data_IF_947966414054
#
_entry.id   IF_947966414054
#
_cell.length_a   1.000
_cell.length_b   1.000
_cell.length_c   1.000
_cell.angle_alpha   90.00
_cell.angle_beta   90.00
_cell.angle_gamma   90.00
#
_symmetry.space_group_name_H-M   'P 1'
#
loop_
_entity.id
_entity.type
_entity.pdbx_description
1 polymer ?
#
# COMPACT_ATOMS: atom_id res chain seq x y z
N UNK A 1 -33.63 31.50 -33.29
CA UNK A 1 -33.29 32.08 -32.20
C UNK A 1 -32.33 30.67 -31.19
N UNK A 2 -31.94 30.73 -30.48
CA UNK A 2 -30.87 30.04 -29.17
C UNK A 2 -30.74 28.37 -30.15
N UNK A 3 -29.40 28.26 -30.17
CA UNK A 3 -28.33 28.29 -29.06
C UNK A 3 -27.97 27.06 -29.21
N UNK A 4 -26.77 26.46 -29.89
CA UNK A 4 -26.03 25.36 -29.39
C UNK A 4 -24.51 26.06 -28.07
N UNK A 5 -25.71 25.66 -26.81
CA UNK A 5 -24.73 25.32 -25.98
C UNK A 5 -24.18 24.40 -25.71
N UNK A 6 -22.99 24.77 -25.93
CA UNK A 6 -21.92 23.41 -25.40
C UNK A 6 -21.92 23.32 -23.63
N UNK A 7 -22.76 21.95 -23.80
CA UNK A 7 -22.40 21.72 -22.14
C UNK A 7 -21.31 21.51 -21.28
N UNK A 8 -20.46 22.63 -21.25
CA UNK A 8 -18.98 22.29 -21.04
C UNK A 8 -19.47 21.64 -19.42
N UNK A 9 -18.97 20.39 -19.36
CA UNK A 9 -18.80 19.89 -17.92
C UNK A 9 -17.65 20.53 -17.46
N UNK A 10 -17.31 21.65 -16.63
CA UNK A 10 -16.52 22.46 -15.78
C UNK A 10 -17.38 21.47 -14.21
N UNK A 11 -16.51 20.83 -13.48
CA UNK A 11 -16.89 20.39 -12.07
C UNK A 11 -17.65 18.70 -12.58
N UNK A 12 -17.05 17.79 -12.80
CA UNK A 12 -16.95 16.42 -12.56
C UNK A 12 -16.73 15.97 -11.00
N UNK A 13 -17.27 16.57 -10.08
CA UNK A 13 -18.02 15.92 -8.69
C UNK A 13 -19.76 14.72 -8.93
N UNK A 14 -18.70 13.90 -9.92
CA UNK A 14 -19.69 13.12 -10.17
C UNK A 14 -20.16 12.28 -8.82
N UNK A 15 -21.47 12.25 -8.16
CA UNK A 15 -22.35 11.68 -7.08
C UNK A 15 -21.97 10.61 -8.14
N UNK A 16 -21.03 9.12 -8.19
CA UNK A 16 -21.21 8.20 -8.92
C UNK A 16 -22.01 7.16 -7.67
N UNK A 17 -23.11 6.89 -7.77
CA UNK A 17 -23.45 5.59 -6.82
C UNK A 17 -21.84 4.89 -6.27
N UNK A 18 -21.56 5.06 -4.53
CA UNK A 18 -20.69 4.10 -4.95
C UNK A 18 -20.90 2.78 -4.44
N UNK A 19 -21.08 1.67 -5.71
CA UNK A 19 -20.83 0.27 -5.92
C UNK A 19 -20.45 -0.10 -4.84
N UNK A 20 -20.84 -0.91 -4.00
CA UNK A 20 -20.39 -2.03 -2.75
C UNK A 20 -19.32 -2.69 -3.53
N UNK A 21 -19.17 -3.08 -4.70
CA UNK A 21 -18.19 -3.52 -5.78
C UNK A 21 -16.81 -2.89 -5.24
N UNK A 22 -16.75 -1.40 -5.30
CA UNK A 22 -15.73 -0.97 -5.66
C UNK A 22 -15.01 -0.56 -4.26
N UNK A 23 -15.93 -0.43 -2.91
CA UNK A 23 -15.18 -0.74 -1.50
C UNK A 23 -14.57 -2.68 -1.02
N UNK A 24 -15.36 -3.30 -1.38
CA UNK A 24 -14.82 -4.63 -1.82
C UNK A 24 -13.78 -5.33 -1.98
N UNK A 25 -13.65 -4.91 -3.73
CA UNK A 25 -12.19 -4.69 -4.31
C UNK A 25 -10.95 -4.05 -3.29
N UNK A 26 -11.49 -2.99 -2.68
CA UNK A 26 -9.95 -2.29 -2.14
C UNK A 26 -10.13 -3.02 -0.87
N UNK A 27 -11.03 -3.78 0.07
CA UNK A 27 -10.88 -4.42 1.39
C UNK A 27 -10.04 -6.07 0.69
N UNK A 28 -10.29 -6.20 -0.21
CA UNK A 28 -9.91 -7.94 -0.74
C UNK A 28 -8.16 -7.06 -1.03
N UNK A 29 -8.16 -6.24 -1.85
CA UNK A 29 -6.67 -5.68 -2.39
C UNK A 29 -5.59 -5.53 -0.80
N UNK A 30 -5.80 -4.84 0.30
CA UNK A 30 -5.62 -4.95 1.43
C UNK A 30 -5.34 -6.24 2.30
N UNK A 31 -6.45 -7.38 1.84
CA UNK A 31 -6.10 -8.60 2.55
C UNK A 31 -5.40 -9.04 1.68
N UNK A 32 -5.16 -9.09 0.69
CA UNK A 32 -4.27 -9.74 -0.23
C UNK A 32 -2.59 -8.99 -0.38
N UNK A 33 -2.33 -8.09 -0.05
CA UNK A 33 -1.42 -7.41 0.35
C UNK A 33 -1.00 -7.79 1.73
N UNK A 34 -1.54 -7.82 2.79
CA UNK A 34 -1.59 -8.47 3.88
C UNK A 34 -0.82 -9.82 4.19
N UNK A 35 -1.73 -10.68 2.87
CA UNK A 35 -1.37 -12.16 2.87
C UNK A 35 -0.08 -12.50 2.75
N UNK A 36 0.31 -11.39 1.42
CA UNK A 36 1.60 -11.31 0.86
C UNK A 36 2.74 -11.03 1.97
N UNK A 37 2.83 -10.16 2.23
CA UNK A 37 3.94 -9.82 3.25
C UNK A 37 4.14 -11.45 4.18
N UNK A 38 2.78 -11.31 5.15
CA UNK A 38 3.29 -12.44 5.77
C UNK A 38 4.21 -14.28 4.76
N UNK A 39 3.34 -14.69 3.61
CA UNK A 39 3.77 -14.82 2.96
C UNK A 39 5.63 -14.85 2.60
N UNK A 40 5.74 -14.02 2.34
CA UNK A 40 7.24 -13.48 2.16
C UNK A 40 8.38 -13.52 2.94
N UNK A 41 7.60 -13.49 4.08
CA UNK A 41 8.30 -13.32 5.57
C UNK A 41 8.36 -14.60 6.02
N UNK A 42 7.32 -15.47 6.35
CA UNK A 42 7.58 -16.94 6.49
C UNK A 42 8.90 -17.74 5.56
N UNK A 43 8.56 -16.92 4.27
CA UNK A 43 9.29 -17.92 3.38
C UNK A 43 10.81 -16.97 3.57
N UNK A 44 10.89 -15.97 3.85
CA UNK A 44 12.11 -15.43 3.86
C UNK A 44 13.40 -15.77 5.25
N UNK A 45 14.70 -15.82 4.51
CA UNK A 45 15.82 -16.56 5.33
C UNK A 45 16.32 -15.15 6.02
N UNK A 46 16.03 -15.03 7.10
CA UNK A 46 16.99 -14.53 8.41
C UNK A 46 18.07 -14.85 9.05
N UNK A 47 19.10 -14.31 8.82
CA UNK A 47 20.65 -14.63 9.17
C UNK A 47 20.85 -14.61 10.64
N UNK A 48 21.35 -15.46 11.85
CA UNK A 48 21.36 -15.25 13.05
C UNK A 48 21.97 -14.21 13.76
N UNK A 49 22.40 -13.85 12.45
CA UNK A 49 23.04 -12.00 13.00
C UNK A 49 22.61 -10.40 13.44
N UNK A 50 20.91 -11.27 12.38
CA UNK A 50 19.78 -10.37 11.94
C UNK A 50 18.53 -10.89 12.58
N UNK A 51 18.62 -11.53 13.77
CA UNK A 51 17.48 -12.33 14.16
C UNK A 51 16.35 -11.26 14.98
N UNK A 52 15.26 -10.44 14.20
CA UNK A 52 14.40 -9.98 14.90
C UNK A 52 13.58 -10.26 16.25
N UNK A 53 13.79 -9.77 17.09
CA UNK A 53 12.84 -10.20 18.17
C UNK A 53 11.86 -8.95 18.54
N UNK A 54 12.06 -7.71 17.85
CA UNK A 54 11.28 -6.70 18.29
C UNK A 54 10.95 -6.35 16.28
N UNK A 55 9.39 -5.16 16.61
CA UNK A 55 9.33 -4.92 14.93
C UNK A 55 10.36 -3.64 14.63
N UNK A 56 11.06 -2.97 15.78
CA UNK A 56 11.89 -2.01 15.03
C UNK A 56 13.32 -3.00 14.52
N UNK A 57 13.76 -3.65 14.93
CA UNK A 57 14.58 -4.93 14.74
C UNK A 57 14.41 -5.31 13.29
N UNK A 58 13.04 -5.43 12.60
CA UNK A 58 12.80 -6.07 11.31
C UNK A 58 12.92 -4.97 10.46
N UNK A 59 12.97 -3.84 10.61
CA UNK A 59 12.94 -2.47 9.88
C UNK A 59 14.82 -2.21 9.61
N UNK A 60 15.30 -2.29 11.10
CA UNK A 60 16.92 -2.27 10.77
C UNK A 60 17.32 -3.43 10.23
N UNK A 61 17.06 -4.85 10.33
CA UNK A 61 17.47 -5.98 10.14
C UNK A 61 17.05 -5.71 8.44
N UNK A 62 15.89 -5.66 7.98
CA UNK A 62 15.20 -5.57 6.64
C UNK A 62 16.13 -5.01 5.45
N UNK A 63 17.08 -3.59 5.84
CA UNK A 63 17.92 -3.24 4.82
C UNK A 63 19.14 -4.36 4.09
N UNK A 64 19.22 -5.26 4.89
CA UNK A 64 20.58 -6.07 4.79
C UNK A 64 19.58 -7.46 4.27
N UNK A 65 18.87 -7.86 4.23
CA UNK A 65 17.56 -9.14 3.33
C UNK A 65 18.34 -9.31 2.21
N UNK A 66 18.32 -8.20 1.36
CA UNK A 66 18.70 -7.92 0.03
C UNK A 66 20.22 -8.68 -0.75
N UNK A 67 21.06 -8.64 0.80
CA UNK A 67 22.56 -8.43 1.07
C UNK A 67 23.04 -10.13 1.02
N UNK A 68 22.36 -10.48 2.65
CA UNK A 68 22.48 -11.35 2.93
C UNK A 68 21.91 -13.03 2.69
N UNK A 69 20.57 -13.03 1.89
CA UNK A 69 19.65 -13.77 1.38
C UNK A 69 19.82 -13.78 -0.16
N UNK A 70 19.76 -12.86 -1.16
CA UNK A 70 20.43 -12.91 -2.41
C UNK A 70 19.24 -13.37 -3.12
N UNK A 71 17.90 -13.66 -2.91
CA UNK A 71 17.21 -14.03 -3.55
C UNK A 71 16.02 -12.66 -3.56
N UNK A 72 14.82 -13.12 -4.49
CA UNK A 72 14.33 -12.34 -5.07
C UNK A 72 12.61 -12.32 -3.58
N UNK A 73 12.47 -13.30 -2.99
CA UNK A 73 11.61 -13.37 -1.87
C UNK A 73 12.21 -11.95 -0.94
N UNK A 74 13.68 -11.92 -0.22
CA UNK A 74 14.13 -11.31 0.46
C UNK A 74 14.08 -9.86 0.16
N UNK A 75 14.21 -9.44 -1.34
CA UNK A 75 14.07 -8.34 -2.29
C UNK A 75 12.48 -7.78 -2.14
N UNK A 76 11.62 -8.27 -2.27
CA UNK A 76 10.35 -8.64 -2.30
C UNK A 76 9.56 -8.31 -0.85
N UNK A 77 10.11 -8.74 0.03
CA UNK A 77 9.80 -8.60 1.99
C UNK A 77 10.29 -7.32 2.04
N UNK A 78 11.54 -6.47 1.89
CA UNK A 78 12.25 -5.36 2.03
C UNK A 78 11.02 -4.52 1.25
N UNK A 79 10.50 -4.37 -0.16
CA UNK A 79 10.06 -3.73 -0.42
C UNK A 79 8.52 -4.02 0.08
N UNK A 80 7.92 -4.49 0.63
CA UNK A 80 6.68 -5.00 1.00
C UNK A 80 7.25 -3.65 2.32
N UNK A 81 8.02 -4.26 3.55
CA UNK A 81 8.10 -3.68 4.63
C UNK A 81 8.38 -1.76 4.63
N UNK A 82 8.95 -1.46 3.52
CA UNK A 82 8.98 -0.01 3.08
C UNK A 82 7.78 0.41 2.56
N UNK A 83 7.06 -0.23 1.46
CA UNK A 83 6.36 0.18 1.12
C UNK A 83 4.82 0.73 1.89
N UNK A 84 4.62 -0.42 2.92
CA UNK A 84 3.19 -0.21 3.78
C UNK A 84 2.94 0.65 4.78
N UNK A 85 4.47 1.43 5.04
CA UNK A 85 4.58 2.72 5.94
C UNK A 85 3.85 3.78 4.69
N UNK A 86 4.69 3.62 3.31
CA UNK A 86 4.09 4.58 2.41
C UNK A 86 2.79 4.94 2.40
N UNK A 87 2.22 3.35 2.47
CA UNK A 87 0.65 3.46 1.73
C UNK A 87 0.01 3.82 3.22
N UNK A 88 0.46 3.71 3.95
CA UNK A 88 -0.41 4.11 5.22
C UNK A 88 -0.44 5.77 5.38
N UNK A 89 0.70 6.11 5.20
CA UNK A 89 0.86 7.40 5.16
C UNK A 89 0.22 8.28 4.23
N UNK A 90 0.23 7.98 2.81
CA UNK A 90 -0.57 8.59 1.79
C UNK A 90 -1.95 8.10 2.16
N UNK A 91 -2.75 6.88 2.91
CA UNK A 91 -3.87 6.92 3.05
C UNK A 91 -4.51 7.90 3.90
N UNK A 92 -3.94 8.41 5.18
CA UNK A 92 -3.77 9.30 6.40
C UNK A 92 -3.59 10.58 5.68
N UNK A 93 -3.12 11.19 4.70
CA UNK A 93 -2.67 12.25 4.35
C UNK A 93 -4.30 12.38 3.29
N UNK A 94 -4.66 11.48 2.70
CA UNK A 94 -5.75 11.56 1.55
C UNK A 94 -6.86 11.78 2.17
N UNK A 95 -6.89 11.02 3.85
CA UNK A 95 -8.06 11.93 4.50
C UNK A 95 -8.09 12.54 5.34
N UNK A 96 -7.17 13.58 5.63
CA UNK A 96 -6.72 14.65 6.37
C UNK A 96 -7.34 15.63 5.25
N UNK A 97 -6.70 15.71 4.22
CA UNK A 97 -6.89 16.85 2.77
C UNK A 97 -8.80 16.56 2.89
N UNK A 98 -9.26 15.87 3.18
CA UNK A 98 -10.80 15.79 2.44
C UNK A 98 -11.40 16.41 3.60
N UNK A 99 -10.92 16.19 5.01
CA UNK A 99 -11.75 17.09 5.47
C UNK A 99 -11.44 18.75 5.83
N UNK A 100 -10.61 19.31 4.79
CA UNK A 100 -10.25 20.63 4.45
C UNK A 100 -10.82 21.51 3.63
N UNK A 101 -11.76 20.50 3.28
CA UNK A 101 -12.76 21.27 1.45
C UNK A 101 -13.92 21.23 1.80
#
# INVERSE_FOLDING_TARGET
MAGRGSRRFLTHHGHGEIQVSRYFVLYVAQVAWFTLGLYLYSGAYWPSTCQPENLLEIYGCSARLPMDGGGWREAALLTWLWATPILIALEISRRFNKDEG
#
